data_IF_680714276428
#
_entry.id   IF_680714276428
#
_cell.length_a   1.000
_cell.length_b   1.000
_cell.length_c   1.000
_cell.angle_alpha   90.00
_cell.angle_beta   90.00
_cell.angle_gamma   90.00
#
_symmetry.space_group_name_H-M   'P 1'
#
loop_
_entity.id
_entity.type
_entity.pdbx_description
1 polymer ?
#
# COMPACT_ATOMS: atom_id res chain seq x y z
N UNK A 1 15.57 9.07 14.05
CA UNK A 1 15.61 8.45 15.81
C UNK A 1 16.11 9.57 16.90
N UNK A 2 17.22 10.24 17.05
CA UNK A 2 17.16 11.26 17.54
C UNK A 2 16.14 12.11 17.53
N UNK A 3 15.83 13.45 16.67
CA UNK A 3 15.09 14.28 16.15
C UNK A 3 13.68 13.57 17.31
N UNK A 4 12.96 12.41 16.76
CA UNK A 4 12.30 12.31 17.65
C UNK A 4 12.09 12.02 19.24
N UNK A 5 13.35 11.59 19.23
CA UNK A 5 13.86 11.52 21.14
C UNK A 5 13.24 13.04 21.59
N UNK A 6 14.21 13.77 20.85
CA UNK A 6 14.24 15.08 21.68
C UNK A 6 12.92 15.77 21.60
N UNK A 7 12.14 15.48 20.50
CA UNK A 7 10.86 16.07 19.79
C UNK A 7 10.07 15.40 21.50
N UNK A 8 9.73 13.74 21.52
CA UNK A 8 9.01 13.20 22.37
C UNK A 8 9.45 13.35 23.71
N UNK A 9 11.24 13.78 24.49
CA UNK A 9 10.54 14.48 25.71
C UNK A 9 10.33 15.68 25.96
N UNK A 10 10.88 16.93 25.28
CA UNK A 10 9.68 17.97 25.27
C UNK A 10 8.77 17.66 25.62
N UNK A 11 7.15 17.25 24.16
CA UNK A 11 6.19 16.64 24.70
C UNK A 11 5.72 16.64 26.18
N UNK A 12 6.93 15.59 26.62
CA UNK A 12 6.71 15.01 27.74
C UNK A 12 6.37 16.04 29.14
N UNK A 13 7.06 17.19 29.20
CA UNK A 13 7.16 18.02 30.41
C UNK A 13 6.44 19.69 29.08
N UNK A 14 6.50 19.73 27.97
CA UNK A 14 5.57 20.96 28.13
C UNK A 14 4.24 20.87 26.60
N UNK A 15 3.48 21.54 26.65
CA UNK A 15 1.87 21.41 25.74
C UNK A 15 2.61 21.23 24.29
N UNK A 16 1.39 20.97 23.71
CA UNK A 16 1.73 21.17 22.61
C UNK A 16 2.01 22.42 21.65
N UNK A 17 1.33 23.27 21.92
CA UNK A 17 1.72 24.88 21.27
C UNK A 17 3.01 25.23 21.87
N UNK A 18 3.83 25.26 22.89
CA UNK A 18 4.94 25.45 23.68
C UNK A 18 6.36 24.60 22.52
N UNK A 19 6.03 23.70 22.89
CA UNK A 19 7.08 22.61 22.00
C UNK A 19 6.72 22.91 20.21
N UNK A 20 5.96 23.45 20.03
CA UNK A 20 5.61 23.91 18.47
C UNK A 20 6.46 24.99 18.17
N UNK A 21 6.66 25.96 19.23
CA UNK A 21 6.87 27.51 19.07
C UNK A 21 8.85 27.37 19.30
N UNK A 22 9.18 26.21 20.35
CA UNK A 22 10.05 25.60 20.55
C UNK A 22 11.29 25.39 19.00
N UNK A 23 10.19 24.70 18.25
CA UNK A 23 10.84 23.80 17.34
C UNK A 23 10.78 25.37 16.20
N UNK A 24 9.86 25.73 15.92
CA UNK A 24 9.83 27.06 15.00
C UNK A 24 11.03 27.63 15.36
N UNK A 25 11.53 28.28 16.19
CA UNK A 25 12.63 28.92 16.92
C UNK A 25 13.71 28.23 16.28
N UNK A 26 13.76 26.99 17.01
CA UNK A 26 15.56 25.97 16.62
C UNK A 26 15.60 25.77 15.52
N UNK A 27 14.77 25.37 14.22
CA UNK A 27 14.73 24.88 13.29
C UNK A 27 14.45 25.71 11.76
N UNK A 28 15.38 25.76 10.67
CA UNK A 28 14.50 26.41 9.46
C UNK A 28 13.25 26.05 9.33
N UNK A 29 12.34 26.03 9.76
CA UNK A 29 11.39 25.73 9.32
C UNK A 29 9.85 26.52 10.01
N UNK A 30 8.58 26.49 9.25
CA UNK A 30 7.48 27.89 9.09
C UNK A 30 6.77 26.87 10.18
N UNK A 31 6.11 27.64 10.64
CA UNK A 31 5.37 27.73 11.66
C UNK A 31 4.04 26.49 11.74
N UNK A 32 3.61 25.96 10.28
CA UNK A 32 2.97 25.15 9.86
C UNK A 32 3.74 23.60 9.98
N UNK A 33 4.55 23.73 9.49
CA UNK A 33 5.77 22.31 9.47
C UNK A 33 6.20 22.29 10.21
N UNK A 34 6.39 23.16 11.92
CA UNK A 34 6.55 22.85 12.89
C UNK A 34 5.32 22.12 14.02
N UNK A 35 4.56 22.57 13.57
CA UNK A 35 3.04 22.19 14.21
C UNK A 35 2.49 21.07 13.24
N UNK A 36 2.60 20.58 12.25
CA UNK A 36 2.35 19.31 11.99
C UNK A 36 3.11 18.38 12.39
N UNK A 37 4.50 18.57 12.18
CA UNK A 37 5.62 17.55 13.08
C UNK A 37 5.58 17.23 14.26
N UNK A 38 4.63 18.25 15.21
CA UNK A 38 4.89 18.16 16.77
C UNK A 38 3.23 17.47 17.01
N UNK A 39 2.48 17.62 16.18
CA UNK A 39 1.12 17.23 16.22
C UNK A 39 1.34 15.68 15.72
N UNK A 40 1.78 14.71 14.67
CA UNK A 40 1.76 13.61 14.43
C UNK A 40 2.38 13.01 15.71
N UNK A 41 3.55 13.81 16.38
CA UNK A 41 4.62 13.02 17.66
C UNK A 41 3.50 12.72 18.90
N UNK A 42 2.64 14.01 18.95
CA UNK A 42 1.62 14.20 19.88
C UNK A 42 0.75 13.24 20.04
N UNK A 43 -0.29 12.57 18.60
CA UNK A 43 -0.84 11.89 17.93
C UNK A 43 -0.64 11.01 17.98
N UNK A 44 0.52 10.26 18.06
CA UNK A 44 1.30 8.49 18.20
C UNK A 44 1.38 8.49 19.60
N UNK A 45 1.28 9.91 20.58
CA UNK A 45 1.54 9.25 22.41
C UNK A 45 0.14 9.26 22.56
N UNK A 46 -0.70 9.99 21.73
CA UNK A 46 -2.29 9.70 22.48
C UNK A 46 -2.77 7.80 22.19
N UNK A 47 -2.13 7.64 21.42
CA UNK A 47 -2.45 5.71 20.61
C UNK A 47 -1.64 4.61 21.89
N UNK A 48 -0.97 5.42 22.97
CA UNK A 48 -0.12 4.65 23.91
C UNK A 48 0.89 3.61 23.69
N UNK A 49 1.28 3.70 22.28
CA UNK A 49 2.51 3.21 21.86
C UNK A 49 3.96 4.23 22.29
N UNK A 50 4.87 3.45 22.41
CA UNK A 50 6.50 4.32 23.18
C UNK A 50 6.65 5.21 21.27
N UNK A 51 7.01 6.11 21.69
CA UNK A 51 7.89 6.99 20.10
C UNK A 51 9.31 6.00 20.03
N UNK A 52 9.39 5.17 18.66
CA UNK A 52 10.24 4.88 18.10
C UNK A 52 11.87 6.03 17.89
N UNK A 53 12.87 5.71 18.55
CA UNK A 53 13.92 6.14 18.67
C UNK A 53 15.36 6.09 17.54
N UNK A 54 16.49 6.55 17.72
CA UNK A 54 17.81 5.22 17.48
C UNK A 54 18.00 4.63 18.23
N UNK A 55 17.92 4.50 19.62
CA UNK A 55 17.91 3.68 20.86
C UNK A 55 16.38 2.56 21.15
N UNK A 56 15.65 3.09 20.62
CA UNK A 56 14.12 2.22 21.06
C UNK A 56 13.42 1.50 19.40
N UNK A 57 13.52 0.54 19.24
CA UNK A 57 12.52 -0.01 18.07
C UNK A 57 11.14 -0.56 18.66
N UNK A 58 10.31 -0.24 17.78
CA UNK A 58 9.07 0.07 18.04
C UNK A 58 8.27 -1.32 17.56
N UNK A 59 7.94 -2.15 18.00
CA UNK A 59 7.41 -3.47 16.86
C UNK A 59 5.77 -2.96 17.32
N UNK A 60 5.02 -3.14 16.52
CA UNK A 60 3.22 -2.73 16.09
C UNK A 60 3.19 -3.60 15.82
N UNK A 61 2.41 -4.97 16.08
CA UNK A 61 1.09 -5.96 15.51
C UNK A 61 -0.05 -4.75 15.59
N UNK A 62 -0.35 -5.20 14.45
CA UNK A 62 -1.87 -4.68 13.44
C UNK A 62 -2.60 -5.54 12.67
N UNK A 63 -3.69 -5.56 12.93
CA UNK A 63 -4.43 -7.04 12.00
C UNK A 63 -3.31 -7.97 11.68
N UNK A 64 -3.15 -8.16 10.43
CA UNK A 64 -2.16 -9.33 9.41
C UNK A 64 -0.84 -8.60 9.56
N UNK A 65 -0.29 -7.49 10.44
CA UNK A 65 0.55 -7.08 9.64
C UNK A 65 1.92 -6.88 11.09
N UNK A 66 3.16 -6.95 10.80
CA UNK A 66 4.16 -6.88 11.62
C UNK A 66 4.57 -5.72 11.33
N UNK A 67 5.04 -4.09 12.16
CA UNK A 67 5.59 -2.82 11.59
C UNK A 67 6.96 -3.09 12.63
N UNK A 68 7.64 -2.87 12.38
CA UNK A 68 9.15 -2.86 13.13
C UNK A 68 9.90 -1.24 12.80
N UNK A 69 9.28 -0.37 13.89
CA UNK A 69 9.52 0.65 13.53
C UNK A 69 11.18 0.91 13.75
N UNK A 70 12.10 1.29 12.90
CA UNK A 70 13.79 1.21 13.06
C UNK A 70 14.32 1.98 11.96
N UNK A 71 14.96 3.22 12.75
CA UNK A 71 15.19 4.77 12.70
C UNK A 71 16.78 4.46 11.77
N UNK A 72 16.78 2.97 11.12
CA UNK A 72 18.57 2.64 10.82
C UNK A 72 18.69 3.18 9.33
N UNK A 73 17.90 3.50 8.82
CA UNK A 73 17.90 4.25 7.25
C UNK A 73 17.88 2.81 6.64
N UNK A 74 17.84 3.32 4.84
CA UNK A 74 16.92 2.11 4.09
C UNK A 74 18.02 0.99 3.97
N UNK A 75 19.23 0.97 3.75
CA UNK A 75 20.37 0.05 3.12
C UNK A 75 19.86 -1.20 4.79
N UNK A 76 20.00 -0.47 5.64
CA UNK A 76 20.54 -1.13 6.75
C UNK A 76 18.94 -1.90 7.06
N UNK A 77 17.33 -1.14 7.05
CA UNK A 77 16.61 -1.64 6.99
C UNK A 77 16.09 -2.63 6.06
N UNK A 78 16.03 -2.54 4.99
CA UNK A 78 16.05 -3.59 3.87
C UNK A 78 17.40 -5.06 4.14
N UNK A 79 18.68 -5.02 4.70
CA UNK A 79 19.37 -5.76 5.57
C UNK A 79 18.35 -7.11 6.64
N UNK A 80 17.70 -5.94 7.71
CA UNK A 80 17.51 -6.78 8.93
C UNK A 80 15.91 -7.19 8.07
N UNK A 81 15.31 -6.62 6.72
CA UNK A 81 13.79 -6.69 6.36
C UNK A 81 14.35 -8.16 5.90
N UNK A 82 14.94 -8.75 5.06
CA UNK A 82 15.36 -9.54 4.47
C UNK A 82 15.56 -10.85 5.59
N UNK A 83 16.76 -10.33 6.51
CA UNK A 83 16.78 -11.28 7.73
C UNK A 83 15.49 -11.68 7.98
N UNK A 84 15.15 -11.03 8.74
CA UNK A 84 13.57 -11.22 9.40
C UNK A 84 12.71 -11.50 8.68
N UNK A 85 12.75 -12.38 7.36
CA UNK A 85 11.76 -11.73 6.41
C UNK A 85 12.27 -13.95 6.51
N UNK A 86 13.33 -13.97 5.83
CA UNK A 86 14.23 -15.26 5.66
C UNK A 86 13.63 -16.37 7.61
N UNK A 87 13.89 -15.49 8.48
CA UNK A 87 13.46 -16.24 9.69
C UNK A 87 11.90 -16.63 9.62
N UNK A 88 11.20 -15.62 9.11
CA UNK A 88 9.34 -15.60 9.10
C UNK A 88 9.41 -16.32 8.23
N UNK A 89 9.29 -17.17 7.11
CA UNK A 89 9.48 -17.87 5.69
C UNK A 89 9.79 -19.37 6.47
N UNK A 90 10.61 -19.79 6.98
CA UNK A 90 11.22 -20.95 7.86
C UNK A 90 10.17 -21.69 8.78
N UNK A 91 8.82 -20.10 8.95
CA UNK A 91 7.74 -20.75 9.93
C UNK A 91 6.99 -20.46 9.23
N UNK A 92 7.05 -19.94 7.73
CA UNK A 92 5.25 -20.13 6.73
C UNK A 92 4.69 -18.76 7.65
N UNK A 93 5.16 -17.58 8.17
CA UNK A 93 4.26 -16.68 8.60
C UNK A 93 4.52 -15.74 7.87
N UNK A 94 5.10 -15.41 7.09
CA UNK A 94 5.13 -13.91 6.41
C UNK A 94 4.45 -14.24 4.69
N UNK A 95 3.55 -13.49 4.07
CA UNK A 95 3.83 -13.65 2.77
C UNK A 95 4.16 -12.81 2.19
N UNK A 96 4.30 -11.50 2.60
CA UNK A 96 5.25 -9.98 1.74
C UNK A 96 5.95 -9.59 2.83
N UNK A 97 6.49 -8.60 2.11
CA UNK A 97 7.55 -7.53 3.33
C UNK A 97 7.76 -6.24 2.30
N UNK A 98 7.82 -5.17 2.96
CA UNK A 98 8.14 -3.57 2.52
C UNK A 98 8.72 -3.07 3.24
N UNK A 99 9.81 -1.99 2.79
CA UNK A 99 10.66 -1.25 4.07
C UNK A 99 10.70 0.11 3.13
N UNK A 100 10.43 1.08 4.50
CA UNK A 100 11.39 2.76 3.81
C UNK A 100 12.34 2.87 5.22
N UNK A 101 13.00 3.85 5.02
CA UNK A 101 13.65 4.44 5.81
C UNK A 101 14.15 4.65 7.02
N UNK A 102 12.62 4.37 7.67
CA UNK A 102 12.24 4.02 9.31
C UNK A 102 11.29 3.31 9.29
N UNK A 103 10.87 2.25 8.74
CA UNK A 103 10.08 1.36 8.79
C UNK A 103 10.36 -0.22 8.31
N UNK A 104 9.80 -1.42 8.37
CA UNK A 104 9.95 -2.59 7.77
C UNK A 104 8.50 -3.27 8.28
N UNK A 105 7.46 -3.41 7.27
CA UNK A 105 6.16 -4.12 6.91
C UNK A 105 6.72 -5.24 6.51
N UNK A 106 5.52 -6.35 7.12
CA UNK A 106 5.36 -7.68 7.26
C UNK A 106 3.80 -8.09 7.31
N UNK A 107 3.90 -8.71 5.87
CA UNK A 107 2.31 -8.79 5.59
C UNK A 107 2.36 -10.42 6.34
N UNK A 108 1.88 -11.38 7.69
CA UNK A 108 1.55 -12.45 8.13
C UNK A 108 0.58 -12.79 7.26
N UNK A 109 0.54 -14.37 7.45
CA UNK A 109 -0.33 -15.01 6.65
C UNK A 109 -1.55 -15.65 8.03
N UNK A 110 -1.33 -15.28 9.42
CA UNK A 110 -2.44 -15.56 10.45
C UNK A 110 -2.56 -13.89 10.97
N UNK A 111 -3.42 -13.40 11.58
CA UNK A 111 -3.95 -12.78 12.66
C UNK A 111 -2.81 -12.27 13.69
N UNK A 112 -2.66 -11.42 13.77
CA UNK A 112 -0.94 -11.29 15.35
C UNK A 112 -2.15 -11.06 16.68
N UNK A 113 -3.57 -11.17 16.49
CA UNK A 113 -4.13 -11.47 17.52
C UNK A 113 -3.96 -13.17 18.23
N UNK A 114 -3.52 -13.91 16.93
CA UNK A 114 -3.77 -15.54 17.37
C UNK A 114 -2.40 -15.59 17.77
N UNK A 115 -1.60 -14.89 17.49
CA UNK A 115 0.09 -15.12 17.55
C UNK A 115 0.60 -14.49 19.00
N UNK A 116 1.48 -15.52 19.41
CA UNK A 116 2.31 -15.10 20.60
C UNK A 116 3.55 -13.81 20.25
N UNK A 117 3.02 -12.78 20.04
CA UNK A 117 3.76 -11.80 19.24
C UNK A 117 5.16 -11.17 20.16
N UNK A 118 5.01 -11.18 21.24
CA UNK A 118 6.18 -11.56 22.48
C UNK A 118 7.10 -12.55 22.50
N UNK A 119 7.05 -13.62 22.28
CA UNK A 119 7.47 -14.67 21.61
C UNK A 119 8.21 -14.74 20.48
N UNK A 120 7.60 -14.15 19.22
CA UNK A 120 7.64 -14.43 18.07
C UNK A 120 8.70 -12.81 17.43
N UNK A 121 8.74 -11.83 18.44
CA UNK A 121 9.57 -10.61 18.40
C UNK A 121 10.78 -11.36 19.18
N UNK A 122 11.38 -12.03 20.15
CA UNK A 122 11.68 -12.18 21.00
C UNK A 122 12.98 -13.25 19.99
N UNK A 123 12.08 -14.38 18.74
CA UNK A 123 12.65 -14.96 18.24
C UNK A 123 13.32 -14.39 16.72
N UNK A 124 12.76 -13.22 16.54
CA UNK A 124 13.59 -12.46 15.42
C UNK A 124 14.44 -11.47 15.27
N UNK A 125 14.70 -10.60 16.41
CA UNK A 125 15.32 -9.32 16.98
C UNK A 125 16.36 -9.86 18.53
N UNK A 126 15.95 -10.67 19.11
CA UNK A 126 16.82 -11.75 19.96
C UNK A 126 17.84 -12.63 19.61
N UNK A 127 18.31 -12.86 18.58
CA UNK A 127 18.59 -13.78 18.03
C UNK A 127 20.19 -14.01 18.57
N UNK A 128 20.39 -15.75 18.57
CA UNK A 128 21.97 -15.78 19.04
C UNK A 128 23.15 -15.56 17.38
N UNK A 129 23.95 -15.66 17.60
CA UNK A 129 25.24 -15.40 16.67
C UNK A 129 25.28 -16.22 15.68
N UNK A 130 24.57 -17.70 16.00
CA UNK A 130 24.89 -18.67 15.05
C UNK A 130 23.73 -18.48 14.17
N UNK A 131 22.48 -18.12 14.59
CA UNK A 131 21.67 -17.71 14.08
C UNK A 131 21.41 -16.58 12.80
N UNK A 132 22.04 -15.53 13.60
CA UNK A 132 22.34 -14.41 12.86
C UNK A 132 23.53 -14.70 11.42
N UNK A 133 24.66 -15.22 11.92
CA UNK A 133 25.64 -15.44 10.97
C UNK A 133 24.62 -16.58 9.59
N UNK A 134 24.05 -17.70 10.16
CA UNK A 134 23.21 -18.43 9.17
C UNK A 134 22.38 -17.37 8.52
N UNK A 135 21.55 -17.08 9.37
CA UNK A 135 20.51 -15.68 8.37
C UNK A 135 21.52 -15.22 7.27
N UNK A 136 22.42 -14.15 7.06
CA UNK A 136 22.95 -13.38 6.44
C UNK A 136 23.59 -14.28 5.44
N UNK A 137 24.07 -15.27 5.76
CA UNK A 137 24.48 -16.14 4.56
C UNK A 137 23.25 -17.09 3.82
N UNK A 138 22.15 -16.84 4.55
CA UNK A 138 21.45 -17.32 3.64
C UNK A 138 20.78 -16.03 2.69
N UNK A 139 20.58 -14.56 3.49
CA UNK A 139 20.58 -13.38 2.53
C UNK A 139 21.82 -13.59 1.44
N UNK A 140 23.57 -13.77 1.40
CA UNK A 140 23.70 -13.45 0.72
C UNK A 140 23.82 -14.27 -0.46
N UNK A 141 22.95 -15.84 -0.23
CA UNK A 141 22.87 -16.62 -1.52
C UNK A 141 21.56 -16.88 -2.20
N UNK A 142 20.31 -16.22 -1.27
CA UNK A 142 18.89 -16.82 -1.65
C UNK A 142 18.38 -14.86 -2.39
N UNK A 143 18.70 -14.14 -1.30
CA UNK A 143 18.18 -12.80 -1.61
C UNK A 143 18.86 -11.16 -2.36
N UNK A 144 20.35 -11.44 -2.33
CA UNK A 144 20.85 -10.48 -3.00
C UNK A 144 20.75 -10.49 -4.25
N UNK A 145 20.33 -10.02 -5.64
CA UNK A 145 20.35 -9.74 -6.51
C UNK A 145 21.62 -9.87 -7.42
N UNK A 146 22.71 -10.88 -6.84
CA UNK A 146 23.61 -11.04 -7.57
C UNK A 146 24.12 -10.85 -9.28
N UNK A 147 22.90 -11.94 -9.81
CA UNK A 147 23.17 -11.93 -11.38
C UNK A 147 23.10 -10.50 -11.99
N UNK A 148 22.56 -9.78 -11.09
CA UNK A 148 21.78 -8.00 -11.84
C UNK A 148 23.60 -7.30 -11.44
N UNK A 149 24.01 -7.19 -10.33
CA UNK A 149 25.05 -6.91 -10.21
C UNK A 149 26.67 -7.48 -11.30
N UNK A 150 26.57 -8.62 -11.20
CA UNK A 150 27.54 -9.47 -11.89
C UNK A 150 27.41 -9.02 -13.18
N UNK A 151 26.13 -8.81 -14.08
CA UNK A 151 26.08 -8.33 -15.55
C UNK A 151 26.72 -7.13 -15.69
N UNK A 152 26.21 -5.89 -14.74
CA UNK A 152 27.19 -4.84 -14.76
C UNK A 152 28.56 -4.79 -14.47
N UNK A 153 29.06 -5.46 -14.20
CA UNK A 153 30.67 -5.74 -13.58
C UNK A 153 31.44 -6.90 -14.70
N UNK A 154 30.30 -7.91 -15.11
CA UNK A 154 30.92 -8.14 -16.73
C UNK A 154 31.29 -7.18 -18.00
N UNK A 155 29.78 -6.43 -17.75
CA UNK A 155 29.98 -5.66 -19.23
C UNK A 155 31.03 -4.45 -18.48
N UNK A 156 31.59 -3.54 -17.33
CA UNK A 156 32.66 -3.25 -17.10
C UNK A 156 34.06 -3.83 -17.57
N UNK A 157 34.23 -5.20 -17.22
CA UNK A 157 35.15 -6.12 -17.51
C UNK A 157 34.95 -6.33 -18.72
N UNK A 158 34.18 -6.25 -19.46
CA UNK A 158 34.54 -6.63 -21.10
C UNK A 158 34.06 -8.50 -21.08
N UNK A 159 34.01 -8.60 -20.44
CA UNK A 159 33.31 -9.95 -20.32
C UNK A 159 32.00 -10.33 -21.06
N UNK A 160 30.95 -9.34 -20.89
CA UNK A 160 29.92 -9.19 -22.22
C UNK A 160 29.61 -7.92 -22.46
N UNK A 161 29.27 -7.76 -23.60
CA UNK A 161 28.71 -6.62 -24.55
C UNK A 161 27.94 -5.73 -23.45
N UNK A 162 28.55 -4.50 -23.47
CA UNK A 162 27.54 -3.19 -22.56
C UNK A 162 26.51 -3.13 -23.36
N UNK A 163 25.34 -3.36 -22.36
CA UNK A 163 24.15 -2.68 -22.84
C UNK A 163 23.29 -3.91 -23.07
N UNK A 164 23.53 -5.33 -23.29
CA UNK A 164 23.33 -6.17 -23.63
C UNK A 164 21.78 -6.72 -22.42
N UNK A 165 20.64 -7.38 -23.56
CA UNK A 165 19.46 -7.46 -22.62
C UNK A 165 19.24 -8.67 -22.01
N UNK A 166 19.36 -8.52 -20.60
CA UNK A 166 19.45 -10.40 -20.03
C UNK A 166 17.91 -10.50 -20.10
N UNK A 167 17.30 -11.68 -19.69
CA UNK A 167 16.13 -11.98 -19.58
C UNK A 167 16.81 -12.99 -17.63
N UNK A 168 15.48 -12.79 -16.99
CA UNK A 168 15.51 -12.82 -15.63
C UNK A 168 16.05 -14.47 -14.92
N UNK A 169 15.53 -15.49 -16.00
CA UNK A 169 16.24 -16.70 -15.68
C UNK A 169 18.03 -17.16 -16.22
N UNK A 170 18.27 -15.98 -17.17
CA UNK A 170 19.59 -15.95 -17.55
C UNK A 170 20.34 -15.17 -16.55
N UNK A 171 20.05 -14.24 -15.98
CA UNK A 171 20.50 -13.28 -14.73
C UNK A 171 20.79 -14.53 -13.72
N UNK A 172 19.69 -15.54 -13.34
CA UNK A 172 19.98 -16.51 -12.23
C UNK A 172 21.25 -16.92 -12.93
N UNK A 173 21.72 -17.54 -14.00
CA UNK A 173 22.62 -18.57 -14.36
C UNK A 173 24.12 -17.85 -14.30
N UNK A 174 23.95 -15.87 -13.49
CA UNK A 174 25.55 -15.57 -13.82
C UNK A 174 26.31 -15.85 -12.89
N UNK A 175 25.48 -16.18 -11.71
CA UNK A 175 25.98 -16.69 -10.70
C UNK A 175 26.88 -18.17 -10.59
N UNK A 176 26.48 -18.40 -11.30
CA UNK A 176 26.95 -20.19 -11.98
C UNK A 176 28.13 -19.82 -12.74
N UNK A 177 28.22 -18.85 -13.53
CA UNK A 177 29.21 -18.56 -15.28
C UNK A 177 30.55 -17.90 -14.57
N UNK A 178 30.02 -17.11 -13.50
CA UNK A 178 30.87 -16.23 -12.77
C UNK A 178 31.66 -16.55 -11.67
N UNK A 179 30.83 -17.72 -11.24
CA UNK A 179 31.67 -18.99 -9.92
C UNK A 179 33.34 -18.48 -9.89
N UNK A 180 33.95 -18.20 -8.75
CA UNK A 180 35.21 -18.18 -8.66
C UNK A 180 36.43 -16.98 -10.27
N UNK A 181 35.10 -16.09 -10.30
CA UNK A 181 35.41 -15.16 -10.91
C UNK A 181 35.98 -13.94 -10.43
N UNK A 182 37.19 -12.71 -10.34
CA UNK A 182 36.70 -11.78 -9.65
C UNK A 182 35.50 -10.72 -10.21
N UNK A 183 34.74 -10.99 -11.29
CA UNK A 183 33.11 -10.66 -11.58
C UNK A 183 32.34 -10.93 -10.76
N UNK A 184 32.42 -12.04 -9.80
CA UNK A 184 31.78 -12.42 -8.91
C UNK A 184 31.90 -11.79 -7.59
N UNK A 185 33.21 -11.80 -7.27
CA UNK A 185 33.98 -11.06 -5.57
C UNK A 185 33.56 -9.62 -5.99
N UNK A 186 33.88 -8.79 -7.25
CA UNK A 186 33.78 -7.54 -7.23
C UNK A 186 31.79 -7.21 -6.93
N UNK A 187 30.83 -8.67 -7.81
CA UNK A 187 29.50 -8.55 -7.40
C UNK A 187 29.06 -8.52 -6.25
N UNK A 188 29.50 -9.41 -4.95
CA UNK A 188 29.38 -9.49 -3.64
C UNK A 188 29.78 -8.45 -2.97
N UNK A 189 30.75 -7.85 -3.31
CA UNK A 189 31.49 -6.57 -2.54
C UNK A 189 30.55 -5.13 -2.87
N UNK A 190 29.96 -5.20 -4.28
CA UNK A 190 29.17 -4.15 -4.48
C UNK A 190 27.76 -4.46 -4.23
N UNK A 191 27.19 -5.48 -4.17
CA UNK A 191 25.53 -5.73 -3.36
C UNK A 191 25.88 -5.74 -1.96
N UNK A 192 26.88 -5.68 -1.06
CA UNK A 192 27.07 -5.55 0.49
C UNK A 192 27.28 -4.07 0.31
N UNK A 193 27.88 -2.87 -0.54
CA UNK A 193 28.05 -1.98 -0.34
C UNK A 193 26.38 -1.16 -0.81
N UNK A 194 26.06 -1.46 -1.68
CA UNK A 194 24.30 -0.67 -2.26
C UNK A 194 23.24 -1.33 -1.88
N UNK A 195 23.33 -2.56 -1.61
CA UNK A 195 22.12 -3.15 -0.96
C UNK A 195 21.55 -3.62 0.37
N UNK A 196 22.88 -4.20 0.99
CA UNK A 196 22.61 -5.03 2.40
C UNK A 196 23.65 -4.03 2.96
N UNK A 197 24.11 -4.00 4.53
CA UNK A 197 24.76 -3.64 5.52
C UNK A 197 24.96 -4.86 6.90
N UNK A 198 25.68 -5.44 6.83
CA UNK A 198 25.98 -6.85 7.41
C UNK A 198 26.76 -6.30 8.45
N UNK A 199 27.55 -5.47 8.29
CA UNK A 199 28.22 -4.90 9.98
C UNK A 199 27.41 -3.84 10.19
N UNK A 200 26.34 -3.10 10.15
CA UNK A 200 25.47 -2.73 11.14
C UNK A 200 24.16 -3.35 11.37
N UNK A 201 23.32 -4.68 10.75
CA UNK A 201 22.93 -5.31 11.44
C UNK A 201 23.70 -6.23 12.55
N UNK A 202 24.78 -7.09 12.17
CA UNK A 202 25.69 -7.35 13.58
C UNK A 202 25.72 -6.31 14.82
N UNK A 203 25.86 -5.29 14.56
CA UNK A 203 25.73 -4.39 15.88
C UNK A 203 24.50 -4.43 16.16
N UNK A 204 23.37 -3.95 15.91
CA UNK A 204 22.51 -3.76 15.83
C UNK A 204 21.53 -4.95 16.98
N UNK A 205 21.66 -6.33 16.30
CA UNK A 205 21.29 -6.75 16.98
C UNK A 205 22.31 -7.49 18.33
N UNK A 206 23.69 -7.29 18.19
CA UNK A 206 24.28 -7.25 19.42
C UNK A 206 23.81 -5.83 20.94
N UNK A 207 23.18 -4.57 20.30
CA UNK A 207 23.08 -3.91 20.99
C UNK A 207 21.76 -3.89 21.55
N UNK A 208 21.06 -4.87 20.97
CA UNK A 208 19.41 -5.32 21.05
C UNK A 208 19.78 -6.46 22.33
N UNK A 209 20.82 -7.50 22.23
CA UNK A 209 20.90 -8.22 23.31
C UNK A 209 21.71 -8.08 24.57
N UNK A 210 22.58 -6.44 24.71
CA UNK A 210 23.43 -6.12 25.25
C UNK A 210 22.12 -4.63 26.28
N UNK A 211 20.80 -4.59 25.87
CA UNK A 211 20.01 -3.85 26.02
C UNK A 211 20.19 -2.32 25.83
N UNK A 212 21.35 -2.07 24.92
CA UNK A 212 21.49 -0.65 24.23
C UNK A 212 20.40 -0.11 23.29
N UNK A 213 20.03 -0.92 22.56
CA UNK A 213 18.49 -0.67 21.96
C UNK A 213 17.40 -1.36 22.87
N UNK A 214 16.79 -0.69 23.35
CA UNK A 214 15.26 -1.13 24.08
C UNK A 214 14.57 -1.67 22.63
N UNK A 215 13.93 -2.84 22.41
CA UNK A 215 12.74 -3.61 21.42
C UNK A 215 11.34 -3.35 22.37
N UNK A 216 10.54 -2.63 22.23
CA UNK A 216 9.31 -2.91 22.56
C UNK A 216 8.21 -3.42 21.60
N UNK A 217 6.88 -4.02 22.22
CA UNK A 217 6.39 -4.62 21.61
C UNK A 217 4.57 -3.88 21.57
N UNK A 218 4.09 -3.13 20.92
CA UNK A 218 2.61 -2.40 21.20
C UNK A 218 1.62 -3.08 20.09
N UNK A 219 0.27 -3.72 21.01
CA UNK A 219 -0.63 -4.51 19.88
C UNK A 219 -1.30 -3.23 19.34
N UNK A 220 -1.99 -2.85 18.69
CA UNK A 220 -2.80 -1.86 18.30
C UNK A 220 -4.14 -3.03 17.44
N UNK A 221 -5.23 -2.55 18.38
CA UNK A 221 -6.75 -2.98 17.88
C UNK A 221 -7.17 -2.62 16.67
N UNK A 222 -7.72 -1.38 17.05
CA UNK A 222 -8.62 -0.63 15.69
C UNK A 222 -7.96 0.05 14.97
N UNK A 223 -6.94 0.68 14.93
CA UNK A 223 -6.10 1.59 14.03
C UNK A 223 -4.39 1.30 14.20
N UNK A 224 -3.56 1.30 12.91
CA UNK A 224 -2.06 1.41 13.22
C UNK A 224 -1.78 2.85 14.33
N UNK A 225 -0.88 2.82 14.57
CA UNK A 225 -0.50 3.98 14.86
C UNK A 225 -0.01 5.22 14.23
N UNK A 226 -0.28 6.19 14.69
CA UNK A 226 0.25 7.41 13.12
C UNK A 226 1.36 7.07 12.63
N UNK A 227 2.57 6.71 12.85
CA UNK A 227 3.55 6.74 12.42
C UNK A 227 3.93 5.38 12.06
N UNK A 228 3.06 4.38 12.17
CA UNK A 228 2.73 3.42 11.12
C UNK A 228 2.12 3.59 10.16
N UNK A 229 1.08 4.75 9.87
CA UNK A 229 0.22 4.81 9.20
C UNK A 229 0.98 4.54 7.76
N UNK A 230 2.07 5.20 7.15
CA UNK A 230 2.47 5.79 5.84
C UNK A 230 3.08 4.73 5.04
N UNK A 231 3.64 3.69 6.15
CA UNK A 231 3.98 2.51 5.27
C UNK A 231 3.02 1.59 4.61
N UNK A 232 1.80 1.36 5.61
CA UNK A 232 0.65 0.70 5.98
C UNK A 232 -0.20 1.33 4.05
N UNK A 233 -0.29 3.25 4.11
CA UNK A 233 -0.60 3.28 3.17
C UNK A 233 -0.50 3.42 1.96
N UNK A 234 1.37 3.13 1.65
CA UNK A 234 1.84 3.14 0.44
C UNK A 234 1.59 1.38 -0.10
N UNK A 235 1.39 0.47 1.10
CA UNK A 235 2.08 -0.80 0.08
C UNK A 235 0.38 -1.77 0.64
N UNK A 236 -0.05 -1.52 1.01
CA UNK A 236 -1.80 -2.23 1.57
C UNK A 236 -2.52 -1.73 0.42
N UNK A 237 -3.25 -2.66 0.64
CA UNK A 237 -4.27 -2.54 -1.22
C UNK A 237 -5.51 -1.31 -0.81
N UNK A 238 -5.51 -1.40 0.95
CA UNK A 238 -6.91 -0.40 1.15
C UNK A 238 -6.48 -0.53 2.47
N UNK A 239 -6.10 1.14 2.43
CA UNK A 239 -5.08 1.32 3.72
C UNK A 239 -6.27 2.34 4.01
N UNK A 240 -7.04 2.63 3.93
CA UNK A 240 -8.28 4.00 3.81
C UNK A 240 -9.30 3.34 5.21
N UNK A 241 -8.83 1.75 5.66
CA UNK A 241 -9.49 0.99 6.15
C UNK A 241 -9.07 1.64 7.70
N UNK A 242 -7.94 1.61 7.46
CA UNK A 242 -6.77 2.13 8.96
C UNK A 242 -6.59 3.24 8.84
N UNK A 243 -6.71 4.33 8.28
CA UNK A 243 -6.31 5.29 8.29
C UNK A 243 -6.59 6.71 9.71
N UNK A 244 -5.97 6.83 10.31
CA UNK A 244 -6.03 7.92 11.17
C UNK A 244 -7.21 9.15 11.08
N UNK A 245 -8.13 9.37 11.52
CA UNK A 245 -9.26 10.19 11.45
C UNK A 245 -8.76 11.79 11.65
N UNK A 246 -7.60 11.96 11.16
CA UNK A 246 -6.57 13.28 11.03
C UNK A 246 -6.41 13.50 9.58
N UNK A 247 -6.23 12.05 8.87
CA UNK A 247 -6.03 12.24 7.73
C UNK A 247 -7.21 11.83 6.59
N UNK A 248 -8.49 11.80 7.47
CA UNK A 248 -9.60 11.42 6.34
C UNK A 248 -10.15 12.72 5.63
N UNK A 249 -10.43 13.58 5.70
CA UNK A 249 -10.44 14.65 5.17
C UNK A 249 -9.50 14.76 3.92
N UNK A 250 -8.00 14.59 3.90
CA UNK A 250 -7.26 14.60 2.98
C UNK A 250 -7.42 13.22 2.18
N UNK A 251 -7.71 11.99 2.76
CA UNK A 251 -8.36 11.11 1.73
C UNK A 251 -9.76 10.81 1.15
N UNK A 252 -10.42 11.53 1.65
CA UNK A 252 -11.98 12.62 0.50
C UNK A 252 -11.65 13.07 -0.51
N UNK A 253 -10.27 13.96 0.01
CA UNK A 253 -10.20 15.57 -1.33
C UNK A 253 -9.05 14.24 -2.55
N UNK A 254 -8.24 13.71 -1.89
CA UNK A 254 -7.71 12.95 -2.96
C UNK A 254 -8.54 11.74 -3.97
N UNK A 255 -9.38 11.04 -3.23
CA UNK A 255 -10.63 10.52 -3.39
C UNK A 255 -11.50 11.31 -5.00
N UNK A 256 -12.02 12.57 -4.26
CA UNK A 256 -12.41 13.53 -4.79
C UNK A 256 -11.68 13.93 -6.51
N UNK A 257 -10.69 14.02 -5.78
CA UNK A 257 -9.52 14.52 -7.21
C UNK A 257 -9.67 13.46 -8.58
N UNK A 258 -9.25 12.33 -7.76
CA UNK A 258 -8.66 10.95 -8.45
C UNK A 258 -10.34 10.92 -9.14
N UNK A 259 -11.50 10.69 -8.95
CA UNK A 259 -12.86 10.33 -9.35
C UNK A 259 -13.05 11.65 -10.70
N UNK A 260 -12.34 12.79 -10.07
CA UNK A 260 -12.44 14.03 -11.25
C UNK A 260 -11.73 13.77 -12.21
N UNK A 261 -10.79 13.41 -11.98
CA UNK A 261 -9.57 13.03 -13.11
C UNK A 261 -9.80 11.92 -14.31
N UNK A 262 -9.88 10.69 -13.56
CA UNK A 262 -10.52 9.61 -13.88
C UNK A 262 -11.30 9.40 -15.27
N UNK A 263 -10.63 8.98 -16.70
CA UNK A 263 -11.32 8.78 -18.11
C UNK A 263 -12.55 7.44 -17.79
N UNK A 264 -13.78 7.97 -18.43
CA UNK A 264 -14.49 6.85 -18.30
C UNK A 264 -15.10 7.31 -19.22
N UNK A 265 -15.45 5.67 -19.84
CA UNK A 265 -16.46 5.67 -21.26
C UNK A 265 -17.84 5.31 -20.92
N UNK A 266 -18.84 6.22 -21.85
CA UNK A 266 -20.35 6.00 -21.66
C UNK A 266 -20.74 5.62 -22.83
N UNK A 267 -22.07 4.48 -22.85
CA UNK A 267 -22.40 3.91 -23.76
C UNK A 267 -24.05 4.64 -23.27
N UNK A 268 -24.71 5.07 -24.30
CA UNK A 268 -26.24 5.42 -24.76
C UNK A 268 -26.99 4.23 -24.77
N UNK A 269 -28.00 4.18 -23.86
CA UNK A 269 -28.88 3.37 -23.94
C UNK A 269 -30.03 3.40 -25.10
N UNK A 270 -29.95 4.74 -25.45
CA UNK A 270 -31.38 4.98 -26.46
C UNK A 270 -30.69 4.48 -28.01
N UNK A 271 -29.51 5.36 -28.57
CA UNK A 271 -29.20 5.46 -29.65
C UNK A 271 -27.81 4.50 -29.84
N UNK A 272 -27.21 3.87 -29.05
CA UNK A 272 -26.18 3.39 -28.72
C UNK A 272 -24.28 4.15 -29.34
N UNK A 273 -24.71 5.18 -29.18
CA UNK A 273 -23.52 6.02 -29.09
C UNK A 273 -22.61 5.72 -28.11
N UNK A 274 -21.30 5.64 -28.23
CA UNK A 274 -20.05 5.32 -27.11
C UNK A 274 -19.34 6.47 -27.30
N UNK A 275 -19.32 6.85 -26.10
CA UNK A 275 -18.08 7.83 -25.24
C UNK A 275 -17.15 7.74 -24.76
N UNK A 276 -16.04 8.00 -25.56
CA UNK A 276 -14.62 7.43 -25.33
C UNK A 276 -13.79 8.60 -24.44
N UNK A 277 -13.33 8.04 -23.29
CA UNK A 277 -12.05 8.76 -22.08
C UNK A 277 -12.83 10.41 -21.59
N UNK A 278 -14.35 10.13 -20.93
CA UNK A 278 -14.89 11.12 -20.88
C UNK A 278 -14.52 11.50 -19.53
N UNK A 279 -13.60 12.51 -19.36
CA UNK A 279 -13.53 13.61 -17.77
C UNK A 279 -14.74 13.33 -16.83
N UNK A 280 -14.47 13.04 -15.94
CA UNK A 280 -15.66 13.00 -15.11
C UNK A 280 -15.85 14.81 -14.33
N UNK A 281 -15.09 15.14 -14.08
CA UNK A 281 -14.80 16.95 -13.66
C UNK A 281 -15.27 17.54 -14.38
N UNK A 282 -15.01 17.54 -15.93
CA UNK A 282 -15.21 18.15 -17.24
C UNK A 282 -16.81 18.25 -17.75
N UNK A 283 -17.26 17.10 -17.13
CA UNK A 283 -19.11 16.61 -17.42
C UNK A 283 -20.15 17.70 -16.86
N UNK A 284 -20.89 17.80 -17.07
CA UNK A 284 -22.13 18.66 -16.88
C UNK A 284 -22.82 17.99 -15.62
N UNK A 285 -23.08 18.36 -15.14
CA UNK A 285 -24.56 18.34 -13.80
C UNK A 285 -25.22 16.87 -14.23
N UNK A 286 -25.82 17.38 -15.72
CA UNK A 286 -26.44 16.59 -15.96
C UNK A 286 -26.22 15.99 -17.47
N UNK A 287 -25.21 14.96 -17.35
CA UNK A 287 -25.06 14.82 -19.09
C UNK A 287 -25.76 14.30 -20.04
N UNK A 288 -25.51 14.59 -21.52
CA UNK A 288 -26.68 14.24 -22.22
C UNK A 288 -25.31 13.26 -23.52
N UNK A 289 -26.46 12.79 -24.20
CA UNK A 289 -25.72 12.26 -25.48
C UNK A 289 -25.54 12.95 -26.15
N UNK A 290 -24.29 13.14 -26.96
CA UNK A 290 -23.69 14.12 -27.97
C UNK A 290 -24.69 13.78 -29.02
N UNK A 291 -25.16 12.50 -29.69
CA UNK A 291 -25.58 11.98 -30.96
C UNK A 291 -27.29 12.15 -30.59
N UNK A 292 -27.91 11.82 -29.32
CA UNK A 292 -29.35 11.92 -29.68
C UNK A 292 -29.76 12.62 -28.12
N UNK A 293 -28.81 13.48 -27.07
CA UNK A 293 -29.46 14.49 -26.15
C UNK A 293 -30.45 13.66 -25.22
N UNK A 294 -30.40 12.30 -25.08
CA UNK A 294 -30.72 11.38 -24.22
C UNK A 294 -29.91 11.11 -23.29
N UNK A 295 -30.45 11.29 -22.11
CA UNK A 295 -29.89 11.14 -20.48
C UNK A 295 -29.70 9.66 -20.07
N UNK A 296 -30.08 8.90 -20.81
CA UNK A 296 -29.50 7.01 -20.42
C UNK A 296 -28.73 7.16 -21.20
N UNK A 297 -27.63 7.48 -20.20
CA UNK A 297 -26.18 7.44 -20.02
C UNK A 297 -25.44 6.35 -19.03
N UNK A 298 -25.01 5.16 -19.74
CA UNK A 298 -24.37 4.14 -18.52
C UNK A 298 -22.84 4.33 -18.58
N UNK A 299 -22.28 3.89 -17.46
CA UNK A 299 -20.78 4.61 -16.89
C UNK A 299 -19.98 2.65 -17.35
N UNK A 300 -18.84 3.03 -17.91
CA UNK A 300 -18.09 2.06 -17.98
C UNK A 300 -17.02 2.05 -17.38
N UNK A 301 -16.27 1.15 -17.04
CA UNK A 301 -14.61 1.21 -16.45
C UNK A 301 -14.27 -0.07 -17.59
N UNK A 302 -13.67 -1.23 -16.74
CA UNK A 302 -13.05 -1.96 -17.78
C UNK A 302 -13.46 -2.80 -18.70
N UNK A 303 -14.80 -3.47 -18.23
CA UNK A 303 -15.62 -4.15 -19.17
C UNK A 303 -16.47 -3.35 -20.37
N UNK A 304 -15.85 -2.04 -20.45
CA UNK A 304 -16.36 -1.20 -21.66
C UNK A 304 -17.22 -1.93 -22.84
N UNK A 305 -15.80 -2.38 -23.39
CA UNK A 305 -15.80 -2.67 -24.44
C UNK A 305 -16.95 -4.46 -25.05
N UNK A 306 -16.58 -5.34 -23.78
CA UNK A 306 -18.06 -6.27 -23.58
C UNK A 306 -19.00 -5.81 -23.71
N UNK A 307 -19.58 -4.69 -22.54
CA UNK A 307 -20.95 -3.75 -22.56
C UNK A 307 -21.41 -3.74 -24.19
N UNK A 308 -20.31 -2.52 -24.69
CA UNK A 308 -20.55 -1.88 -25.86
C UNK A 308 -21.22 -2.95 -26.76
N UNK A 309 -20.45 -3.90 -26.82
CA UNK A 309 -20.11 -5.33 -28.17
C UNK A 309 -21.63 -6.26 -27.91
N UNK A 310 -21.81 -6.44 -26.39
CA UNK A 310 -23.72 -7.25 -26.24
C UNK A 310 -24.51 -5.89 -26.19
N UNK A 311 -23.99 -4.81 -26.45
CA UNK A 311 -25.12 -3.90 -26.60
C UNK A 311 -25.45 -4.28 -28.40
N UNK A 312 -24.80 -3.80 -29.16
CA UNK A 312 -24.32 -3.85 -30.36
C UNK A 312 -25.00 -5.54 -30.99
N UNK A 313 -24.76 -5.91 -29.94
CA UNK A 313 -25.55 -7.79 -30.64
C UNK A 313 -27.13 -7.55 -30.49
N UNK A 314 -27.52 -7.04 -29.18
CA UNK A 314 -29.17 -6.62 -28.94
C UNK A 314 -29.73 -5.63 -30.01
N UNK A 315 -28.68 -4.82 -30.34
CA UNK A 315 -29.11 -3.74 -31.66
C UNK A 315 -29.84 -4.12 -32.39
N UNK A 316 -28.79 -5.36 -33.55
CA UNK A 316 -28.88 -6.09 -34.28
C UNK A 316 -29.88 -7.51 -34.34
N UNK A 317 -30.37 -7.38 -32.90
CA UNK A 317 -31.46 -8.65 -32.78
C UNK A 317 -30.63 -10.26 -33.03
N UNK A 318 -29.62 -10.25 -32.61
CA UNK A 318 -28.45 -11.26 -32.44
C UNK A 318 -28.42 -12.01 -30.97
N UNK A 319 -28.72 -13.08 -31.20
CA UNK A 319 -28.95 -14.10 -29.76
C UNK A 319 -27.57 -13.42 -28.39
N UNK A 320 -28.07 -13.21 -27.25
CA UNK A 320 -27.30 -13.19 -26.59
C UNK A 320 -27.14 -13.90 -25.45
N UNK A 321 -25.83 -14.87 -24.78
CA UNK A 321 -25.60 -14.74 -23.75
C UNK A 321 -26.34 -14.37 -22.41
N UNK A 322 -26.62 -15.70 -21.44
CA UNK A 322 -26.82 -15.41 -20.15
C UNK A 322 -26.18 -14.05 -19.53
N UNK A 323 -25.07 -14.14 -19.62
CA UNK A 323 -24.11 -13.46 -18.94
C UNK A 323 -23.97 -11.92 -19.70
N UNK A 324 -23.85 -12.02 -20.52
CA UNK A 324 -24.34 -10.50 -21.74
C UNK A 324 -26.01 -9.99 -21.23
N UNK A 325 -26.81 -10.94 -21.42
CA UNK A 325 -27.99 -10.10 -20.89
C UNK A 325 -27.84 -9.69 -18.98
N UNK A 326 -27.46 -10.04 -18.38
CA UNK A 326 -27.39 -10.22 -17.23
C UNK A 326 -26.75 -8.95 -17.10
N UNK A 327 -25.24 -8.52 -17.84
CA UNK A 327 -24.06 -7.45 -18.05
C UNK A 327 -25.35 -6.14 -18.58
N UNK A 328 -25.77 -6.25 -19.55
CA UNK A 328 -26.79 -5.61 -19.91
C UNK A 328 -27.67 -4.73 -19.00
N UNK A 329 -28.57 -5.72 -18.47
CA UNK A 329 -29.39 -5.56 -17.07
C UNK A 329 -28.94 -4.41 -16.45
N UNK A 330 -27.78 -4.58 -16.03
CA UNK A 330 -26.90 -4.38 -14.92
C UNK A 330 -26.60 -2.75 -15.22
N UNK A 331 -25.86 -2.90 -16.69
CA UNK A 331 -25.59 -1.20 -17.57
C UNK A 331 -26.95 -0.36 -17.35
N UNK A 332 -27.95 -0.89 -17.78
CA UNK A 332 -29.18 -0.09 -17.96
C UNK A 332 -29.14 0.28 -16.53
N UNK A 333 -29.80 -0.27 -15.13
CA UNK A 333 -29.62 0.24 -13.93
C UNK A 333 -28.76 1.20 -14.00
N UNK A 334 -27.60 1.15 -14.20
CA UNK A 334 -26.63 2.57 -14.23
C UNK A 334 -27.17 3.50 -15.22
N UNK A 335 -28.02 3.12 -15.98
CA UNK A 335 -28.18 4.31 -17.01
C UNK A 335 -29.41 4.78 -16.10
N UNK A 336 -30.26 4.34 -15.64
CA UNK A 336 -31.34 4.89 -15.43
C UNK A 336 -30.95 5.62 -13.86
N UNK A 337 -29.76 5.43 -13.14
CA UNK A 337 -28.70 6.55 -11.99
C UNK A 337 -28.94 7.70 -13.09
N UNK A 338 -27.98 7.56 -13.83
CA UNK A 338 -27.42 8.43 -14.37
C UNK A 338 -28.24 9.71 -15.12
N UNK A 339 -29.82 9.00 -15.47
CA UNK A 339 -31.14 9.49 -16.19
C UNK A 339 -31.32 11.24 -15.07
N UNK A 340 -31.73 9.97 -13.20
CA UNK A 340 -32.05 10.70 -12.45
C UNK A 340 -30.87 11.57 -11.93
N UNK A 341 -30.12 11.18 -11.43
CA UNK A 341 -28.82 11.90 -10.27
C UNK A 341 -27.98 12.41 -11.41
N UNK A 342 -27.82 12.34 -12.72
CA UNK A 342 -26.48 12.77 -13.41
C UNK A 342 -25.37 12.43 -13.14
N UNK A 343 -24.47 13.38 -13.12
CA UNK A 343 -22.44 13.26 -12.62
C UNK A 343 -22.21 12.87 -11.56
N UNK A 344 -23.42 12.44 -10.34
CA UNK A 344 -23.29 12.30 -8.60
C UNK A 344 -23.48 10.62 -9.01
N UNK A 345 -24.25 10.24 -10.15
CA UNK A 345 -24.49 8.75 -10.22
C UNK A 345 -23.22 8.44 -10.82
N UNK A 346 -22.55 9.29 -12.09
CA UNK A 346 -21.32 9.03 -12.35
C UNK A 346 -20.29 8.53 -11.74
N UNK A 347 -19.97 9.68 -10.68
CA UNK A 347 -19.25 9.27 -9.11
C UNK A 347 -19.15 8.35 -8.46
N UNK A 348 -20.62 7.79 -7.89
CA UNK A 348 -21.37 6.07 -7.39
C UNK A 348 -20.41 5.39 -7.84
N UNK A 349 -20.67 5.35 -9.16
CA UNK A 349 -20.56 4.28 -10.10
C UNK A 349 -19.13 3.86 -10.76
N UNK A 350 -18.44 5.27 -10.35
CA UNK A 350 -17.03 4.95 -10.64
C UNK A 350 -16.18 4.37 -9.94
N UNK A 351 -16.79 4.52 -8.21
CA UNK A 351 -16.21 3.89 -6.75
C UNK A 351 -15.70 2.65 -6.93
N UNK A 352 -14.44 1.63 -6.36
CA UNK A 352 -14.34 0.13 -6.47
C UNK A 352 -15.15 0.13 -5.70
N UNK A 353 -15.73 -1.53 -6.17
CA UNK A 353 -16.95 -2.06 -5.13
C UNK A 353 -18.64 -1.55 -5.07
N UNK A 354 -18.74 -0.46 -5.87
CA UNK A 354 -20.17 0.53 -5.76
C UNK A 354 -20.45 -0.15 -6.96
N UNK A 355 -21.79 -1.03 -6.76
CA UNK A 355 -22.43 -1.85 -7.51
C UNK A 355 -23.87 -0.35 -7.98
N UNK A 356 -24.67 -0.55 -8.96
CA UNK A 356 -25.84 -0.43 -9.41
C UNK A 356 -26.80 -0.04 -7.80
N UNK A 357 -26.91 -1.21 -7.25
CA UNK A 357 -27.77 -1.19 -6.05
C UNK A 357 -27.61 -0.60 -4.76
N UNK A 358 -25.76 -0.63 -4.70
CA UNK A 358 -25.64 0.38 -3.33
C UNK A 358 -25.30 1.85 -3.89
N UNK A 359 -24.69 2.14 -5.36
CA UNK A 359 -24.73 3.91 -5.44
C UNK A 359 -26.50 4.05 -5.94
N UNK A 360 -27.65 3.39 -6.06
CA UNK A 360 -29.06 3.89 -5.73
C UNK A 360 -29.29 4.19 -4.00
N UNK A 361 -28.64 3.71 -3.23
CA UNK A 361 -28.96 3.36 -1.85
C UNK A 361 -28.55 4.88 -1.20
N UNK A 362 -27.33 5.28 -2.11
CA UNK A 362 -26.39 6.08 -1.29
C UNK A 362 -27.23 7.62 -1.88
N UNK A 363 -26.88 7.43 -3.26
CA UNK A 363 -27.81 8.68 -4.10
C UNK A 363 -28.97 9.21 -3.75
N UNK A 364 -30.43 8.06 -2.94
CA UNK A 364 -31.13 8.36 -2.33
C UNK A 364 -31.31 8.91 -1.06
N UNK A 365 -30.06 9.19 -0.44
CA UNK A 365 -29.70 9.86 1.13
C UNK A 365 -29.83 11.20 0.69
N UNK A 366 -29.81 11.77 -0.37
CA UNK A 366 -30.32 13.22 -0.85
C UNK A 366 -29.12 13.90 -0.02
N UNK A 367 -27.80 14.00 0.33
CA UNK A 367 -26.80 14.63 0.96
C UNK A 367 -26.74 16.12 0.29
N UNK A 368 -26.53 16.92 1.94
CA UNK A 368 -26.74 18.29 1.68
C UNK A 368 -25.80 18.70 0.96
N UNK A 369 -24.50 18.17 1.25
CA UNK A 369 -22.75 18.40 0.69
C UNK A 369 -22.18 17.01 0.24
N UNK A 370 -21.03 17.89 -0.90
CA UNK A 370 -20.45 16.98 -1.50
C UNK A 370 -19.68 16.41 -0.89
N UNK A 371 -18.87 16.44 0.60
CA UNK A 371 -18.46 15.85 1.50
C UNK A 371 -19.13 14.68 2.09
N UNK A 372 -20.17 14.68 2.51
CA UNK A 372 -21.10 13.82 3.21
C UNK A 372 -21.79 12.86 2.13
N UNK A 373 -21.63 13.08 0.45
CA UNK A 373 -21.56 12.34 -0.70
C UNK A 373 -20.31 11.75 -0.31
N UNK A 374 -19.37 11.84 -0.93
CA UNK A 374 -17.71 11.26 -0.29
C UNK A 374 -17.34 10.65 0.60
N UNK A 375 -17.85 11.18 1.63
CA UNK A 375 -18.23 10.30 2.80
C UNK A 375 -18.77 8.57 2.50
N UNK A 376 -19.91 8.75 2.38
CA UNK A 376 -21.05 7.70 2.18
C UNK A 376 -20.18 6.63 1.04
N UNK A 377 -19.79 7.23 -0.05
CA UNK A 377 -19.11 6.50 -0.59
C UNK A 377 -17.93 5.78 -0.50
N UNK A 378 -16.92 6.24 0.23
CA UNK A 378 -16.08 5.55 1.21
C UNK A 378 -16.44 4.68 2.09
N UNK A 379 -17.11 4.79 2.82
CA UNK A 379 -17.49 3.82 3.24
C UNK A 379 -18.15 2.94 2.82
N UNK A 380 -19.46 3.16 1.41
CA UNK A 380 -19.53 1.69 0.72
C UNK A 380 -18.33 1.21 0.39
N UNK A 381 -17.14 1.72 -0.28
CA UNK A 381 -16.09 1.50 -0.44
C UNK A 381 -15.02 0.50 0.15
N UNK A 382 -15.16 0.73 1.41
CA UNK A 382 -14.55 0.11 2.46
C UNK A 382 -15.11 -1.03 3.13
N UNK A 383 -16.81 -1.42 3.19
CA UNK A 383 -17.52 -2.45 3.44
C UNK A 383 -17.12 -3.57 1.99
N UNK A 384 -17.44 -2.92 0.91
CA UNK A 384 -16.96 -3.80 -0.16
C UNK A 384 -15.91 -4.69 0.21
N UNK A 385 -14.35 -3.91 0.64
CA UNK A 385 -12.99 -3.98 0.65
C UNK A 385 -12.78 -5.39 1.78
N UNK A 386 -13.76 -4.82 2.97
CA UNK A 386 -13.63 -5.46 4.05
C UNK A 386 -14.69 -7.13 4.03
N UNK A 387 -15.90 -7.00 3.44
CA UNK A 387 -16.68 -8.07 3.21
C UNK A 387 -16.09 -8.92 1.93
N UNK A 388 -15.55 -8.84 0.59
CA UNK A 388 -15.00 -9.24 -0.40
C UNK A 388 -14.17 -10.54 -0.35
N UNK A 389 -13.93 -10.49 0.13
CA UNK A 389 -12.82 -11.64 1.00
C UNK A 389 -13.77 -13.21 1.05
N UNK A 390 -14.87 -12.59 1.61
CA UNK A 390 -16.00 -13.41 1.86
C UNK A 390 -17.27 -13.88 1.09
N UNK A 391 -16.95 -13.32 -0.54
CA UNK A 391 -17.96 -13.63 -1.09
C UNK A 391 -17.82 -14.83 -2.21
N UNK A 392 -16.36 -15.27 -1.75
CA UNK A 392 -15.74 -15.94 -3.05
C UNK A 392 -15.40 -17.19 -1.61
N UNK A 393 -15.96 -17.66 -0.64
CA UNK A 393 -15.78 -19.54 -0.46
C UNK A 393 -17.11 -20.35 -0.81
N UNK A 394 -16.38 -20.92 -1.85
CA UNK A 394 -16.73 -22.31 -1.96
C UNK A 394 -14.96 -23.10 -1.43
N UNK A 395 -14.78 -23.57 -0.05
CA UNK A 395 -13.44 -24.10 0.10
C UNK A 395 -12.31 -24.39 -1.13
N UNK A 396 -11.39 -23.66 -0.25
CA UNK A 396 -10.48 -24.10 0.00
C UNK A 396 -9.73 -24.45 -1.60
N UNK A 397 -9.18 -23.47 -2.60
CA UNK A 397 -7.99 -23.73 -2.71
C UNK A 397 -7.18 -23.14 -3.24
N UNK A 398 -5.78 -22.04 -3.13
CA UNK A 398 -5.20 -21.18 -3.52
C UNK A 398 -5.05 -20.82 -5.10
N UNK A 399 -5.39 -19.25 -5.19
CA UNK A 399 -4.98 -19.27 -6.84
C UNK A 399 -3.54 -18.62 -6.62
N UNK A 400 -3.04 -19.19 -6.85
CA UNK A 400 -1.36 -18.84 -7.65
C UNK A 400 -1.95 -17.84 -8.56
N UNK A 401 -1.54 -16.45 -8.83
CA UNK A 401 -0.93 -15.46 -9.53
C UNK A 401 -0.56 -14.33 -9.01
#
# INVERSE_FOLDING_TARGET
>A
GRIRKEIDARLDRESVPKTVEHFEKAWPINKTGAKRLVEEHANHRKSGAPVPTDDRILVEAFDRFLIVHSSFGEVVNVTLGDLIEELLARKHLVRFWWTDPYRILYELVADTRELDVEALVDNLLRIDDETLEGGLQALLTDHLPLGYYMKGIAERFGAIRRGLTVGEGDLRSFEVRFANTPIYDEAVREALLLHADFARVREIVRKIRSGEIEVVIHRSEETPTPLAYPILRRYVEAPELFSPEAEREEILDRMRLHLSSEPVHLLCFECGHFHEEVRIGQMPDHPECANCKSRLLTVLGWAAWTVRDAYAKRMRKLDLTDEERKLLTRSKQVADLVAVYGKRAVYANSVYGVGPTTASKILAKMQDTEKEFLNDLFEAKLKYVTTRPYWNEPQAKPKLY
#
